data_IF_311124384827
#
_entry.id   IF_311124384827
#
_cell.length_a   1.000
_cell.length_b   1.000
_cell.length_c   1.000
_cell.angle_alpha   90.00
_cell.angle_beta   90.00
_cell.angle_gamma   90.00
#
_symmetry.space_group_name_H-M   'P 1'
#
loop_
_entity.id
_entity.type
_entity.pdbx_description
1 polymer ?
#
# COMPACT_ATOMS: atom_id res chain seq x y z
N UNK A 1 -1.72 9.19 23.51
CA UNK A 1 -2.23 9.17 21.80
C UNK A 1 -1.69 8.01 20.88
N UNK A 2 -0.38 7.18 21.07
CA UNK A 2 0.12 5.91 20.10
C UNK A 2 -0.55 4.94 20.91
N UNK A 3 -1.04 4.77 22.34
CA UNK A 3 -1.44 3.72 22.91
C UNK A 3 -3.20 3.25 22.46
N UNK A 4 -4.12 4.87 22.38
CA UNK A 4 -5.50 5.02 21.69
C UNK A 4 -5.55 4.61 20.56
N UNK A 5 -4.41 4.85 19.50
CA UNK A 5 -4.19 4.78 17.73
C UNK A 5 -3.95 3.07 17.66
N UNK A 6 -3.48 2.68 18.64
CA UNK A 6 -2.87 0.87 18.65
C UNK A 6 -4.62 0.12 19.37
N UNK A 7 -4.78 0.65 20.26
CA UNK A 7 -6.39 0.32 20.72
C UNK A 7 -7.16 0.37 19.71
N UNK A 8 -7.20 1.04 18.88
CA UNK A 8 -8.46 1.48 17.81
C UNK A 8 -7.98 0.88 16.12
N UNK A 9 -6.66 0.20 16.23
CA UNK A 9 -6.22 -0.48 15.28
C UNK A 9 -5.77 0.55 14.05
N UNK A 10 -5.58 1.80 14.55
CA UNK A 10 -5.29 2.73 13.72
C UNK A 10 -4.32 2.55 13.43
N UNK A 11 -3.58 3.20 11.32
CA UNK A 11 -2.18 2.91 10.90
C UNK A 11 -1.26 4.36 11.55
N UNK A 12 0.10 3.37 11.13
CA UNK A 12 0.89 4.29 12.11
C UNK A 12 0.69 5.25 12.02
N UNK A 13 1.26 6.56 12.86
CA UNK A 13 0.99 8.04 12.06
C UNK A 13 2.22 8.28 11.84
N UNK A 14 2.58 7.74 10.58
CA UNK A 14 4.03 8.52 9.93
C UNK A 14 4.36 9.84 10.31
N UNK A 15 3.20 11.17 9.80
CA UNK A 15 2.95 12.60 9.84
C UNK A 15 3.71 13.08 11.44
N UNK A 16 3.61 12.19 12.25
CA UNK A 16 4.46 12.44 13.36
C UNK A 16 5.59 11.73 14.11
N UNK A 17 6.28 11.08 12.76
CA UNK A 17 7.47 10.45 13.21
C UNK A 17 8.83 10.93 13.69
N UNK A 18 8.32 11.91 13.85
CA UNK A 18 9.82 13.14 14.33
C UNK A 18 9.47 12.96 15.83
N UNK A 19 8.12 13.66 16.63
CA UNK A 19 7.83 12.75 17.65
C UNK A 19 7.74 11.17 18.13
N UNK A 20 7.45 10.63 17.59
CA UNK A 20 7.29 9.21 17.95
C UNK A 20 8.46 8.44 18.18
N UNK A 21 9.50 8.35 16.96
CA UNK A 21 10.66 8.02 16.83
C UNK A 21 11.40 8.73 17.31
N UNK A 22 11.94 9.72 17.36
CA UNK A 22 13.15 10.88 17.85
C UNK A 22 12.64 11.01 19.65
N UNK A 23 11.34 10.88 19.67
CA UNK A 23 11.24 11.81 21.39
C UNK A 23 10.97 10.37 22.04
N UNK A 24 10.05 9.08 21.69
CA UNK A 24 9.27 8.54 21.96
C UNK A 24 9.83 7.13 21.57
N UNK A 25 11.17 6.70 20.78
CA UNK A 25 12.46 5.62 20.45
C UNK A 25 11.23 4.56 20.05
N UNK A 26 9.91 4.65 19.66
CA UNK A 26 9.03 3.62 19.16
C UNK A 26 8.94 3.70 17.45
N UNK A 27 9.52 2.63 16.99
CA UNK A 27 9.71 2.58 15.55
C UNK A 27 8.19 2.09 14.97
N UNK A 28 7.78 1.77 13.54
CA UNK A 28 6.50 1.53 13.16
C UNK A 28 6.69 -0.06 13.58
N UNK A 29 7.66 -0.83 13.29
CA UNK A 29 7.57 -2.03 13.49
C UNK A 29 7.66 -2.39 15.18
N UNK A 30 7.29 -1.59 15.80
CA UNK A 30 7.56 -2.42 17.22
C UNK A 30 5.54 -1.69 17.47
N UNK A 31 5.37 -0.47 16.90
CA UNK A 31 4.06 -0.23 17.40
C UNK A 31 3.15 -1.17 16.75
N UNK A 32 3.31 -1.90 15.50
CA UNK A 32 2.49 -2.62 14.43
C UNK A 32 2.66 -4.87 15.15
N UNK A 33 4.10 -4.57 16.07
CA UNK A 33 4.32 -5.91 16.53
C UNK A 33 3.46 -6.24 17.91
N UNK A 34 3.38 -4.71 18.71
CA UNK A 34 2.66 -4.45 19.59
C UNK A 34 1.22 -4.93 19.52
N UNK A 35 0.29 -4.44 18.24
CA UNK A 35 -0.78 -4.37 17.93
C UNK A 35 -1.12 -6.00 17.66
N UNK A 36 -0.79 -6.85 16.51
CA UNK A 36 -0.40 -7.99 16.55
C UNK A 36 -0.43 -9.10 17.75
N UNK A 37 0.52 -8.28 18.74
CA UNK A 37 0.25 -9.07 20.00
C UNK A 37 -0.94 -8.99 20.61
N UNK A 38 -1.26 -8.12 20.91
CA UNK A 38 -3.08 -7.35 21.43
C UNK A 38 -4.32 -8.24 20.85
N UNK A 39 -4.14 -7.52 19.66
CA UNK A 39 -5.04 -8.50 18.65
C UNK A 39 -5.02 -10.35 18.94
N UNK A 40 -3.93 -11.06 19.04
CA UNK A 40 -3.55 -12.26 19.31
C UNK A 40 -4.13 -12.52 20.65
N UNK A 41 -3.78 -11.94 21.85
CA UNK A 41 -4.19 -11.65 23.11
C UNK A 41 -5.81 -11.95 23.49
N UNK A 42 -6.29 -11.11 22.47
CA UNK A 42 -7.54 -11.17 22.59
C UNK A 42 -8.07 -12.32 21.84
N UNK A 43 -7.77 -13.09 20.76
CA UNK A 43 -8.26 -14.48 19.75
C UNK A 43 -9.12 -13.37 18.72
N UNK A 44 -9.07 -11.99 18.60
CA UNK A 44 -9.60 -11.49 17.72
C UNK A 44 -8.98 -11.54 15.86
N UNK A 45 -9.87 -11.67 15.42
CA UNK A 45 -10.33 -11.76 13.49
C UNK A 45 -9.14 -10.95 12.99
N UNK A 46 -7.98 -11.20 12.58
CA UNK A 46 -7.18 -10.66 11.36
C UNK A 46 -8.26 -9.38 10.42
N UNK A 47 -9.07 -10.10 10.57
CA UNK A 47 -10.04 -9.14 9.60
C UNK A 47 -10.55 -7.58 10.44
N UNK A 48 -10.93 -7.36 11.67
CA UNK A 48 -10.78 -6.43 12.68
C UNK A 48 -9.69 -5.04 11.95
N UNK A 49 -8.51 -5.32 11.69
CA UNK A 49 -7.75 -4.48 11.02
C UNK A 49 -8.06 -3.48 10.33
N UNK A 50 -8.29 -2.27 9.73
CA UNK A 50 -8.29 -1.69 8.49
C UNK A 50 -7.50 -1.98 7.69
N UNK A 51 -8.00 -1.71 6.41
CA UNK A 51 -7.29 -2.30 5.01
C UNK A 51 -5.50 -1.11 4.71
N UNK A 52 -5.41 -0.34 5.78
CA UNK A 52 -4.15 0.31 5.11
C UNK A 52 -3.37 -0.02 6.23
N UNK A 53 -3.99 -0.24 7.64
CA UNK A 53 -3.20 -0.90 8.73
C UNK A 53 -2.96 -2.32 8.79
N UNK A 54 -3.70 -2.87 7.81
CA UNK A 54 -3.29 -4.33 7.76
C UNK A 54 -2.57 -4.55 6.64
N UNK A 55 -2.69 -3.84 5.36
CA UNK A 55 -1.21 -3.99 4.50
C UNK A 55 0.24 -2.91 5.06
N UNK A 56 0.28 -2.18 5.81
CA UNK A 56 1.18 -1.91 6.33
C UNK A 56 2.18 -2.66 7.43
N UNK A 57 0.81 -3.86 7.95
CA UNK A 57 1.57 -4.77 9.08
C UNK A 57 2.17 -6.11 7.93
N UNK A 58 1.11 -6.10 6.78
CA UNK A 58 1.89 -6.98 5.67
C UNK A 58 3.34 -6.66 5.22
N UNK A 59 3.41 -5.28 4.84
CA UNK A 59 4.84 -4.77 4.50
C UNK A 59 5.36 -4.88 5.58
N UNK A 60 5.25 -4.53 6.57
CA UNK A 60 6.76 -4.60 7.63
C UNK A 60 6.79 -5.38 8.57
N UNK A 61 6.09 -6.45 8.88
CA UNK A 61 5.86 -7.62 9.93
C UNK A 61 5.62 -9.34 8.45
N UNK A 62 5.60 -8.96 7.32
CA UNK A 62 5.30 -10.64 6.47
C UNK A 62 3.89 -10.82 7.19
N UNK A 63 3.12 -10.45 8.33
CA UNK A 63 1.75 -11.32 8.77
C UNK A 63 1.04 -10.68 7.81
N UNK A 64 -0.04 -11.52 6.70
CA UNK A 64 -1.12 -11.49 6.48
C UNK A 64 -2.20 -12.51 7.11
N UNK A 65 -3.57 -12.39 6.72
CA UNK A 65 -4.40 -12.88 7.16
C UNK A 65 -4.00 -14.62 7.31
N UNK A 66 -3.51 -15.27 6.38
CA UNK A 66 -2.88 -16.64 6.53
C UNK A 66 -1.91 -17.13 7.81
N UNK A 67 -1.08 -16.22 7.74
CA UNK A 67 0.11 -16.57 8.55
C UNK A 67 -0.25 -15.71 10.21
N UNK A 68 -1.51 -15.13 10.03
CA UNK A 68 -2.05 -14.90 11.23
C UNK A 68 -2.70 -15.86 11.84
N UNK A 69 -3.51 -16.37 11.22
CA UNK A 69 -4.24 -17.77 11.64
C UNK A 69 -3.26 -19.18 11.90
N UNK A 70 -2.61 -19.09 11.01
CA UNK A 70 -1.27 -20.04 11.74
C UNK A 70 -0.86 -19.69 12.94
N UNK A 71 -0.44 -18.47 13.23
CA UNK A 71 -0.14 -18.07 14.41
C UNK A 71 -1.32 -18.25 15.68
N UNK A 72 -2.11 -17.87 15.34
CA UNK A 72 -3.43 -18.72 15.99
C UNK A 72 -3.53 -19.89 16.79
N UNK A 73 -3.46 -20.43 15.85
CA UNK A 73 -3.24 -21.91 15.39
C UNK A 73 -2.05 -22.66 16.51
N UNK A 74 -0.87 -22.53 16.26
CA UNK A 74 0.41 -22.69 16.95
C UNK A 74 -0.09 -22.49 18.39
N UNK A 75 -0.49 -20.99 18.75
CA UNK A 75 -0.95 -20.88 20.24
C UNK A 75 -1.84 -21.46 20.46
N UNK A 76 -2.70 -21.99 20.43
CA UNK A 76 -3.53 -22.79 20.49
C UNK A 76 -3.49 -24.76 20.69
N UNK A 77 -2.70 -24.64 19.66
CA UNK A 77 -1.17 -26.03 19.97
C UNK A 77 -0.85 -26.30 21.03
N UNK A 78 -0.22 -25.09 21.45
CA UNK A 78 0.85 -25.15 22.60
C UNK A 78 0.03 -25.25 24.20
N UNK A 79 -1.10 -24.63 23.82
CA UNK A 79 -2.12 -24.75 25.03
C UNK A 79 -2.88 -25.85 25.59
N UNK A 80 -2.61 -27.04 24.66
CA UNK A 80 -3.48 -28.82 24.79
C UNK A 80 -2.28 -29.58 25.34
N UNK A 81 -1.00 -28.96 25.51
CA UNK A 81 0.26 -29.50 25.45
C UNK A 81 0.51 -29.56 26.84
N UNK A 82 -0.32 -30.02 28.15
CA UNK A 82 -0.11 -29.76 29.47
C UNK A 82 0.74 -29.86 30.11
N UNK A 83 1.89 -29.91 30.08
CA UNK A 83 3.23 -29.74 30.64
C UNK A 83 4.37 -29.21 30.50
N UNK A 84 4.36 -28.60 29.10
CA UNK A 84 5.29 -27.00 28.71
C UNK A 84 4.31 -25.82 28.88
N UNK A 85 4.92 -25.17 29.89
CA UNK A 85 4.74 -23.93 30.22
C UNK A 85 4.75 -23.15 28.58
N UNK A 86 3.48 -22.62 28.72
CA UNK A 86 3.08 -20.62 28.22
C UNK A 86 4.06 -20.64 27.11
N UNK A 87 3.45 -21.37 25.80
CA UNK A 87 4.85 -20.86 24.41
C UNK A 87 4.57 -19.28 24.46
N UNK A 88 5.52 -18.39 24.80
CA UNK A 88 6.21 -16.96 25.00
C UNK A 88 5.61 -16.74 23.25
N UNK A 89 4.04 -16.20 23.16
CA UNK A 89 3.61 -15.83 21.85
C UNK A 89 4.67 -14.89 20.99
N UNK A 90 5.42 -13.96 22.30
CA UNK A 90 6.24 -13.29 22.03
C UNK A 90 7.50 -13.67 20.55
N UNK A 91 7.82 -15.22 21.04
CA UNK A 91 9.08 -15.97 20.50
C UNK A 91 8.29 -16.65 19.01
N UNK A 92 6.95 -16.37 18.67
CA UNK A 92 6.74 -16.03 17.39
C UNK A 92 6.46 -15.62 16.60
N UNK A 93 6.51 -14.28 17.24
CA UNK A 93 6.36 -13.00 16.16
C UNK A 93 7.90 -12.95 15.44
N UNK A 94 7.94 -11.79 14.59
CA UNK A 94 9.03 -11.73 13.92
C UNK A 94 9.94 -10.59 14.97
N UNK A 95 11.40 -10.63 14.72
CA UNK A 95 12.16 -9.54 15.63
C UNK A 95 12.67 -8.71 14.77
N UNK A 96 12.56 -9.12 13.58
CA UNK A 96 13.03 -7.64 12.96
C UNK A 96 12.39 -7.19 11.71
N UNK A 97 11.76 -6.23 11.03
CA UNK A 97 11.38 -5.70 10.16
C UNK A 97 11.66 -6.16 9.01
N UNK A 98 10.70 -6.65 8.15
CA UNK A 98 11.28 -7.25 6.61
C UNK A 98 11.65 -6.08 6.29
N UNK A 99 12.37 -5.85 5.08
CA UNK A 99 13.44 -4.89 4.12
C UNK A 99 11.83 -4.19 3.82
N UNK A 100 12.48 -2.56 4.04
CA UNK A 100 11.20 -1.41 3.57
C UNK A 100 12.20 -0.97 2.08
N UNK A 101 11.26 -0.91 1.22
CA UNK A 101 11.06 -0.13 -0.04
C UNK A 101 11.27 1.35 0.15
N UNK A 102 12.09 2.13 -0.48
CA UNK A 102 12.81 3.22 0.15
C UNK A 102 12.93 4.19 -1.37
N UNK A 103 12.46 4.90 -1.90
CA UNK A 103 13.01 6.17 -2.88
C UNK A 103 14.05 6.77 -2.48
N UNK A 104 14.90 7.20 -3.85
CA UNK A 104 16.12 8.17 -3.68
C UNK A 104 15.68 9.20 -3.40
N UNK A 105 14.28 9.90 -3.66
CA UNK A 105 13.86 11.20 -2.91
C UNK A 105 13.33 11.46 -1.81
N UNK A 106 13.27 10.81 -0.82
CA UNK A 106 12.80 10.85 0.30
C UNK A 106 13.87 11.05 0.93
N UNK A 107 13.64 11.83 2.40
CA UNK A 107 14.40 12.61 3.41
C UNK A 107 14.44 11.76 4.67
N UNK A 108 15.97 11.48 4.94
CA UNK A 108 16.18 10.97 5.62
C UNK A 108 16.85 11.52 7.18
N UNK A 109 16.12 11.73 8.26
CA UNK A 109 16.17 12.22 9.38
C UNK A 109 16.60 11.18 10.54
N UNK A 110 17.13 11.96 11.53
CA UNK A 110 17.71 11.31 12.84
C UNK A 110 16.99 11.24 13.58
N UNK A 111 16.82 9.80 14.42
CA UNK A 111 15.81 9.27 15.18
C UNK A 111 16.66 9.50 16.47
N UNK A 112 16.51 8.97 17.59
CA UNK A 112 16.90 8.26 18.42
C UNK A 112 18.36 7.66 19.11
N UNK A 113 19.32 8.54 18.85
CA UNK A 113 20.95 8.36 18.83
C UNK A 113 20.94 8.32 20.10
N UNK A 114 21.78 7.02 20.93
CA UNK A 114 22.60 6.75 21.97
C UNK A 114 23.95 6.35 21.78
N UNK A 115 25.03 7.02 22.66
CA UNK A 115 26.19 6.59 23.09
C UNK A 115 26.37 5.07 22.57
N UNK A 116 25.68 3.88 23.14
CA UNK A 116 25.59 2.71 23.22
C UNK A 116 25.53 2.25 21.36
N UNK A 117 24.27 2.83 20.37
CA UNK A 117 24.25 2.66 19.13
C UNK A 117 25.37 3.23 18.46
N UNK A 118 25.98 4.20 18.67
CA UNK A 118 27.24 4.64 17.91
C UNK A 118 28.40 3.56 18.05
N UNK A 119 28.32 2.98 18.70
CA UNK A 119 29.08 2.16 19.39
C UNK A 119 29.06 0.92 18.12
N UNK A 120 28.31 0.35 18.28
CA UNK A 120 27.70 -0.78 17.48
C UNK A 120 27.39 -0.62 16.03
N UNK A 121 27.68 0.72 15.28
CA UNK A 121 27.25 1.23 13.77
C UNK A 121 28.83 1.05 13.44
N UNK A 122 28.51 0.59 12.67
CA UNK A 122 30.08 0.69 11.03
C UNK A 122 30.02 2.03 10.85
N UNK A 123 31.53 1.72 10.03
CA UNK A 123 31.77 3.23 9.74
C UNK A 123 31.41 4.13 8.51
N UNK A 124 30.42 3.84 7.78
CA UNK A 124 29.17 4.47 6.67
C UNK A 124 27.78 4.74 7.55
N UNK A 125 27.73 4.10 8.56
CA UNK A 125 26.03 4.07 9.11
C UNK A 125 26.56 5.45 9.92
N UNK A 126 27.84 5.35 11.23
CA UNK A 126 28.73 6.70 11.63
C UNK A 126 28.37 7.86 10.90
N UNK A 127 28.86 8.01 9.34
CA UNK A 127 29.21 8.73 8.57
C UNK A 127 27.92 9.48 8.05
N UNK A 128 26.77 8.29 8.25
CA UNK A 128 25.67 9.35 7.74
C UNK A 128 24.97 9.59 8.66
N UNK A 129 25.08 9.14 10.23
CA UNK A 129 24.43 10.12 11.18
C UNK A 129 25.25 11.37 11.60
N UNK A 130 26.47 11.29 11.88
CA UNK A 130 27.43 12.61 11.60
C UNK A 130 26.87 13.63 10.96
N UNK A 131 26.54 13.65 9.64
CA UNK A 131 26.14 14.15 8.39
C UNK A 131 24.77 14.52 8.59
N UNK A 132 23.65 14.10 9.41
CA UNK A 132 22.48 14.11 9.82
C UNK A 132 22.33 15.26 10.90
N UNK A 133 23.27 15.07 11.77
CA UNK A 133 23.12 15.68 13.09
C UNK A 133 23.75 16.90 12.86
N UNK A 134 24.99 17.20 12.46
CA UNK A 134 26.03 18.05 11.60
C UNK A 134 25.06 19.31 10.93
N UNK A 135 24.54 18.70 9.64
CA UNK A 135 24.00 18.78 8.27
C UNK A 135 22.42 19.37 8.27
N UNK A 136 21.84 18.30 9.05
CA UNK A 136 20.66 18.11 8.69
C UNK A 136 19.85 17.11 7.80
N UNK A 137 18.56 17.42 7.69
CA UNK A 137 17.95 16.27 6.61
C UNK A 137 18.82 15.94 5.61
N UNK A 138 19.11 14.63 5.24
CA UNK A 138 19.39 14.57 3.53
C UNK A 138 18.47 13.60 2.34
N UNK A 139 18.84 13.72 1.82
CA UNK A 139 17.96 12.37 1.08
C UNK A 139 18.46 11.27 0.49
N UNK A 140 17.64 10.60 0.91
CA UNK A 140 18.12 9.05 0.72
C UNK A 140 19.35 8.78 -0.23
N UNK A 141 18.97 8.87 -1.81
CA UNK A 141 19.59 8.46 -2.52
C UNK A 141 21.19 9.68 -2.80
N UNK A 142 21.27 10.43 -1.68
CA UNK A 142 22.77 10.63 -1.45
C UNK A 142 23.46 9.74 -0.55
N UNK A 143 22.79 9.18 0.24
CA UNK A 143 23.62 7.95 1.31
C UNK A 143 23.57 6.94 0.98
N UNK A 144 24.26 5.49 1.37
CA UNK A 144 24.20 4.32 1.08
C UNK A 144 22.85 3.91 1.15
N UNK A 145 22.49 2.79 0.45
CA UNK A 145 20.87 2.23 0.23
C UNK A 145 20.84 1.22 1.84
N UNK A 146 22.28 0.46 1.83
CA UNK A 146 22.04 -0.79 2.84
C UNK A 146 22.33 -0.07 4.12
N UNK A 147 23.23 0.29 4.46
CA UNK A 147 23.70 1.49 5.51
C UNK A 147 21.86 2.31 6.24
N UNK A 148 21.56 2.66 5.29
CA UNK A 148 20.31 3.40 5.60
C UNK A 148 19.05 2.59 6.09
N UNK A 149 19.01 1.43 5.20
CA UNK A 149 17.83 -0.24 5.81
C UNK A 149 18.19 -0.52 6.78
N UNK A 150 19.41 -0.57 7.33
CA UNK A 150 20.37 -1.25 8.87
C UNK A 150 19.63 -0.26 9.63
N UNK A 151 19.97 1.45 9.92
CA UNK A 151 19.75 2.47 10.32
C UNK A 151 18.59 2.39 10.64
N UNK A 152 17.36 2.36 10.10
CA UNK A 152 16.33 2.64 9.83
C UNK A 152 15.29 1.07 10.70
N UNK A 153 15.90 0.25 10.65
CA UNK A 153 15.61 -1.25 11.34
C UNK A 153 15.78 -1.24 12.87
N UNK A 154 16.75 -0.59 13.41
CA UNK A 154 16.86 0.33 14.77
C UNK A 154 16.56 1.34 14.78
N UNK A 155 15.77 2.15 14.45
CA UNK A 155 15.11 3.35 14.45
C UNK A 155 16.13 4.45 15.04
N UNK A 156 17.18 4.20 14.70
CA UNK A 156 18.58 5.47 14.82
C UNK A 156 18.02 6.54 13.43
N UNK A 157 17.64 6.21 12.44
CA UNK A 157 16.71 7.29 11.34
C UNK A 157 15.34 6.67 10.95
N UNK A 158 14.66 8.28 10.43
CA UNK A 158 13.49 7.57 9.82
C UNK A 158 13.16 8.53 8.35
N UNK A 159 12.42 7.77 7.76
CA UNK A 159 12.16 8.45 6.24
C UNK A 159 11.18 9.40 6.68
N UNK A 160 10.47 10.37 6.35
CA UNK A 160 9.64 11.18 5.05
C UNK A 160 9.54 11.60 4.04
N UNK A 161 8.64 11.62 3.48
CA UNK A 161 8.01 11.37 2.11
C UNK A 161 7.36 12.73 2.10
N UNK A 162 8.41 13.73 1.30
CA UNK A 162 7.95 15.31 1.00
C UNK A 162 6.94 15.36 0.11
N UNK A 163 5.71 15.71 0.37
CA UNK A 163 4.61 15.35 -0.60
C UNK A 163 4.02 17.35 -1.07
N UNK A 164 4.55 17.92 -2.15
CA UNK A 164 4.01 19.65 -2.45
C UNK A 164 3.01 19.29 -2.95
N UNK A 165 2.49 20.64 -2.36
CA UNK A 165 0.77 20.84 -3.66
C UNK A 165 1.00 20.85 -4.68
N UNK A 166 2.11 20.89 -5.66
CA UNK A 166 1.92 21.09 -6.77
C UNK A 166 2.54 19.46 -7.58
N UNK A 167 2.85 18.26 -6.89
CA UNK A 167 3.12 17.43 -7.08
C UNK A 167 2.05 16.63 -7.51
N UNK A 168 2.20 15.48 -8.73
CA UNK A 168 1.15 14.91 -8.96
C UNK A 168 1.57 13.00 -8.61
N UNK A 169 0.61 12.38 -8.88
CA UNK A 169 1.24 11.38 -8.16
C UNK A 169 0.21 10.05 -9.05
N UNK A 170 0.49 9.00 -9.65
CA UNK A 170 -0.32 7.93 -9.89
C UNK A 170 -0.62 6.41 -8.74
N UNK A 171 -1.72 5.96 -8.96
CA UNK A 171 -1.95 4.94 -8.11
C UNK A 171 -2.07 3.44 -9.51
N UNK A 172 -0.63 2.59 -9.08
CA UNK A 172 -0.36 1.66 -10.43
C UNK A 172 -1.55 0.84 -9.77
N UNK A 173 -1.77 -0.16 -10.74
CA UNK A 173 -2.89 -1.12 -10.18
C UNK A 173 -2.33 -1.92 -8.78
N UNK A 174 -3.15 -2.13 -7.95
CA UNK A 174 -3.69 -2.80 -6.87
C UNK A 174 -3.01 -4.27 -6.58
N UNK A 175 -1.82 -4.37 -6.32
CA UNK A 175 -0.77 -5.50 -6.06
C UNK A 175 -0.83 -5.41 -5.18
N UNK A 176 -1.51 -6.74 -4.13
CA UNK A 176 -1.26 -7.10 -2.87
C UNK A 176 -1.83 -6.79 -2.05
N UNK A 177 -2.91 -6.15 -2.22
CA UNK A 177 -4.41 -5.04 -1.71
C UNK A 177 -4.98 -5.99 -0.51
N UNK A 178 -4.74 -5.53 0.85
CA UNK A 178 -5.58 -6.59 1.89
C UNK A 178 -7.09 -6.07 1.84
N UNK A 179 -7.87 -6.68 1.94
CA UNK A 179 -9.34 -6.33 1.86
C UNK A 179 -10.08 -6.70 3.19
N UNK A 180 -10.23 -5.96 3.93
CA UNK A 180 -10.80 -6.44 5.02
C UNK A 180 -12.12 -5.08 5.56
N UNK A 181 -13.40 -5.77 5.31
CA UNK A 181 -14.00 -4.76 4.81
C UNK A 181 -15.01 -4.18 6.45
N UNK A 182 -14.22 -3.35 6.92
CA UNK A 182 -14.10 -2.96 8.46
C UNK A 182 -14.64 -1.38 8.05
N UNK A 183 -15.84 -1.15 9.17
CA UNK A 183 -16.45 0.09 8.85
C UNK A 183 -16.20 0.75 10.08
N UNK A 184 -16.00 2.34 9.73
CA UNK A 184 -16.23 3.34 11.06
C UNK A 184 -15.22 4.36 11.37
N UNK A 185 -13.74 3.73 10.34
CA UNK A 185 -12.68 4.37 10.98
C UNK A 185 -12.49 6.06 9.70
N UNK A 186 -12.52 6.87 10.17
CA UNK A 186 -12.09 8.04 9.32
C UNK A 186 -11.24 7.89 8.38
N UNK A 187 -9.65 7.73 8.92
CA UNK A 187 -8.48 7.91 8.16
C UNK A 187 -9.19 6.61 7.00
N UNK A 188 -9.20 5.19 7.28
CA UNK A 188 -9.31 4.27 6.64
C UNK A 188 -10.85 5.27 5.55
N UNK A 189 -11.72 5.54 5.74
CA UNK A 189 -12.49 6.33 4.82
C UNK A 189 -11.76 7.42 3.43
N UNK A 190 -11.32 8.40 4.79
CA UNK A 190 -10.53 9.37 3.99
C UNK A 190 -9.47 8.69 2.73
N UNK A 191 -8.35 8.00 3.19
CA UNK A 191 -7.74 6.97 2.46
C UNK A 191 -8.65 6.42 1.17
N UNK A 192 -10.05 6.53 1.02
CA UNK A 192 -10.26 5.37 0.11
C UNK A 192 -10.52 6.31 -0.25
N UNK A 193 -11.01 8.07 -0.27
CA UNK A 193 -11.83 8.65 -1.05
C UNK A 193 -10.32 9.31 -2.03
N UNK A 194 -9.45 9.59 -1.57
CA UNK A 194 -8.02 10.18 -1.86
C UNK A 194 -7.98 8.77 -3.41
N UNK A 195 -7.58 7.57 -2.68
CA UNK A 195 -7.13 6.60 -3.69
C UNK A 195 -8.09 6.67 -5.05
N UNK A 196 -9.39 6.50 -4.48
CA UNK A 196 -10.84 6.81 -5.51
C UNK A 196 -10.74 7.64 -6.93
N UNK A 197 -10.29 8.90 -5.98
CA UNK A 197 -10.27 10.59 -6.77
C UNK A 197 -8.81 11.07 -7.09
N UNK A 198 -7.51 10.02 -6.84
CA UNK A 198 -6.41 10.70 -7.32
C UNK A 198 -6.21 10.10 -8.58
N UNK A 199 -5.36 11.01 -9.94
CA UNK A 199 -5.32 10.15 -10.91
C UNK A 199 -3.92 11.19 -11.30
N UNK A 200 -3.43 10.85 -12.56
CA UNK A 200 -1.59 11.26 -13.04
C UNK A 200 -2.08 13.00 -13.30
N UNK A 201 -2.95 13.34 -13.49
CA UNK A 201 -3.13 14.98 -13.92
C UNK A 201 -3.49 16.14 -13.08
N UNK A 202 -4.25 15.23 -11.78
CA UNK A 202 -4.17 16.11 -10.05
C UNK A 202 -3.31 16.22 -9.56
N UNK A 203 -3.33 18.05 -9.27
CA UNK A 203 -2.36 18.04 -8.81
C UNK A 203 -2.68 17.85 -6.72
N UNK A 204 -1.88 17.40 -6.34
CA UNK A 204 -2.80 17.63 -4.49
C UNK A 204 -2.77 18.92 -4.24
N UNK A 205 -2.94 20.27 -4.65
CA UNK A 205 -4.04 20.52 -4.11
C UNK A 205 -5.37 20.56 -4.94
N UNK A 206 -5.56 20.76 -6.27
CA UNK A 206 -6.51 20.61 -7.24
C UNK A 206 -7.33 18.76 -6.20
N UNK A 207 -6.70 18.19 -5.65
CA UNK A 207 -7.30 16.79 -5.18
C UNK A 207 -7.99 17.56 -3.25
N UNK A 208 -7.63 18.17 -2.77
CA UNK A 208 -7.61 18.64 -1.63
C UNK A 208 -9.27 19.73 -2.01
N UNK A 209 -9.25 20.18 -3.05
CA UNK A 209 -10.22 21.03 -3.39
C UNK A 209 -11.48 19.99 -3.63
N UNK A 210 -11.17 18.82 -4.82
CA UNK A 210 -12.29 18.17 -4.93
C UNK A 210 -12.57 17.54 -3.95
N UNK A 211 -11.82 17.01 -2.58
CA UNK A 211 -12.37 15.91 -2.19
C UNK A 211 -13.14 16.87 -0.74
N UNK A 212 -12.98 18.73 -0.67
CA UNK A 212 -12.79 19.45 0.26
C UNK A 212 -12.59 19.05 1.54
N UNK A 213 -10.99 18.33 1.82
CA UNK A 213 -10.58 18.38 3.01
C UNK A 213 -9.28 19.54 2.56
N UNK A 214 -8.58 19.47 3.83
CA UNK A 214 -7.13 20.19 4.14
C UNK A 214 -5.99 19.51 3.57
N UNK A 215 -5.42 20.51 2.21
CA UNK A 215 -4.15 20.29 1.83
C UNK A 215 -2.65 19.23 2.70
N UNK A 216 -3.11 19.77 4.22
CA UNK A 216 -2.19 19.11 4.92
C UNK A 216 -2.84 17.36 4.77
N UNK A 217 -3.81 17.46 5.08
CA UNK A 217 -4.41 15.87 5.32
C UNK A 217 -4.53 15.19 3.72
N UNK A 218 -4.89 15.79 2.73
CA UNK A 218 -4.15 14.99 1.34
C UNK A 218 -2.59 14.62 1.38
N UNK A 219 -1.26 15.85 1.78
CA UNK A 219 -0.28 15.62 1.91
C UNK A 219 -0.05 14.07 2.64
N UNK A 220 -0.76 14.07 3.53
CA UNK A 220 -0.26 13.06 4.68
C UNK A 220 -1.17 11.54 4.17
N UNK A 221 -1.68 11.43 3.42
CA UNK A 221 -2.29 10.33 2.77
C UNK A 221 -1.41 10.05 1.69
N UNK A 222 -1.45 11.10 0.84
CA UNK A 222 -0.57 10.31 -0.26
C UNK A 222 1.11 10.20 -0.09
N UNK A 223 1.37 11.03 0.59
CA UNK A 223 2.68 10.14 1.28
C UNK A 223 2.80 8.90 2.11
N UNK A 224 1.39 8.77 2.87
CA UNK A 224 1.09 6.99 3.49
C UNK A 224 1.21 6.16 2.40
N UNK A 225 0.49 6.83 1.52
CA UNK A 225 0.31 5.60 -0.05
C UNK A 225 1.74 5.19 -0.79
N UNK A 226 2.53 6.49 -0.70
CA UNK A 226 3.98 6.14 -1.55
C UNK A 226 4.59 5.52 -0.40
N UNK A 227 4.55 5.27 1.00
CA UNK A 227 5.58 4.22 1.60
C UNK A 227 4.20 2.73 1.78
N UNK A 228 3.56 3.00 1.34
CA UNK A 228 2.20 1.82 1.26
C UNK A 228 2.96 1.30 -0.33
N UNK A 229 3.65 1.41 -1.43
CA UNK A 229 3.46 1.30 -2.47
C UNK A 229 2.76 1.57 -3.69
N UNK A 230 1.49 1.90 -2.95
CA UNK A 230 -0.05 2.28 -3.19
C UNK A 230 0.48 3.77 -4.47
N UNK A 231 1.06 4.32 -4.23
CA UNK A 231 1.30 6.26 -5.13
C UNK A 231 2.72 5.96 -5.64
N UNK A 232 2.76 6.10 -6.83
CA UNK A 232 4.06 6.95 -7.35
C UNK A 232 3.94 7.86 -7.78
N UNK A 233 5.25 9.12 -7.42
CA UNK A 233 5.16 10.36 -7.82
C UNK A 233 6.17 10.56 -9.57
N UNK A 234 5.10 11.29 -9.63
CA UNK A 234 5.26 11.21 -11.63
C UNK A 234 6.83 12.24 -11.61
N UNK A 235 7.76 11.42 -12.07
CA UNK A 235 9.39 11.88 -11.94
C UNK A 235 9.44 12.89 -12.69
N UNK A 236 9.79 13.80 -11.94
CA UNK A 236 10.56 15.01 -12.31
C UNK A 236 11.82 14.62 -12.00
N UNK A 237 12.40 13.63 -12.33
CA UNK A 237 14.31 13.80 -12.58
C UNK A 237 14.65 14.74 -12.73
N UNK A 238 15.18 15.38 -11.39
CA UNK A 238 16.70 16.26 -11.62
C UNK A 238 17.81 15.91 -12.38
N UNK A 239 18.08 15.86 -13.53
CA UNK A 239 19.29 15.40 -14.06
C UNK A 239 20.56 15.17 -13.55
N UNK A 240 20.63 16.25 -12.40
CA UNK A 240 21.83 16.81 -11.92
C UNK A 240 21.84 15.71 -10.64
N UNK A 241 20.95 15.52 -10.18
CA UNK A 241 21.42 14.50 -8.55
C UNK A 241 22.06 13.43 -8.87
N UNK A 242 22.96 13.85 -8.06
CA UNK A 242 24.34 12.90 -7.85
C UNK A 242 23.85 11.55 -7.14
N UNK A 243 23.27 10.47 -7.36
CA UNK A 243 22.80 8.93 -6.76
C UNK A 243 24.37 8.56 -6.21
N UNK A 244 24.06 8.13 -4.68
CA UNK A 244 24.64 7.14 -4.42
C UNK A 244 24.97 5.78 -4.99
N UNK A 245 26.62 5.09 -5.47
CA UNK A 245 26.45 4.02 -6.40
C UNK A 245 25.35 2.50 -6.18
N UNK A 246 24.86 2.36 -4.72
CA UNK A 246 24.33 1.36 -4.37
C UNK A 246 22.64 1.43 -4.89
N UNK A 247 22.20 2.82 -5.40
CA UNK A 247 21.13 2.58 -5.78
C UNK A 247 21.34 2.80 -7.54
N UNK A 248 22.22 2.33 -8.28
CA UNK A 248 22.37 1.71 -9.26
C UNK A 248 22.32 0.52 -9.89
N UNK A 249 22.67 -0.23 -8.74
CA UNK A 249 21.86 -1.95 -9.46
C UNK A 249 20.61 -2.31 -8.82
N UNK A 250 20.00 -1.68 -8.66
CA UNK A 250 18.64 -2.31 -8.22
C UNK A 250 17.17 -1.39 -8.83
N UNK A 251 17.11 -1.23 -10.28
CA UNK A 251 16.52 -1.04 -11.35
C UNK A 251 15.47 -2.17 -11.71
N UNK A 252 15.35 -3.27 -10.76
CA UNK A 252 14.54 -4.29 -11.31
C UNK A 252 13.01 -4.39 -9.94
N UNK A 253 11.91 -4.34 -10.57
CA UNK A 253 11.00 -4.40 -9.58
C UNK A 253 10.81 -5.52 -8.96
N UNK A 254 10.89 -5.36 -7.68
CA UNK A 254 10.83 -6.74 -6.78
C UNK A 254 9.04 -6.92 -7.09
N UNK A 255 9.20 -8.36 -8.12
CA UNK A 255 8.11 -9.07 -7.69
C UNK A 255 7.76 -9.98 -6.41
N UNK A 256 7.21 -9.05 -5.87
CA UNK A 256 6.51 -9.65 -4.31
C UNK A 256 6.47 -11.02 -4.67
N UNK A 257 7.18 -12.16 -3.91
CA UNK A 257 7.08 -13.74 -3.94
C UNK A 257 5.17 -13.87 -3.98
N UNK A 258 5.14 -14.58 -5.90
CA UNK A 258 3.71 -14.51 -6.50
C UNK A 258 3.26 -15.88 -5.68
N UNK A 259 3.70 -16.22 -4.76
CA UNK A 259 3.57 -18.07 -3.79
C UNK A 259 2.06 -17.35 -2.96
N UNK A 260 2.08 -15.99 -1.83
CA UNK A 260 1.17 -15.80 -1.10
C UNK A 260 -0.12 -15.20 -1.75
N UNK A 261 -0.24 -14.35 -2.53
CA UNK A 261 -1.08 -14.36 -3.70
C UNK A 261 -2.28 -15.72 -4.18
N UNK A 262 -1.64 -16.77 -4.35
CA UNK A 262 -2.44 -17.59 -5.02
C UNK A 262 -2.58 -18.52 -4.11
N UNK A 263 -2.46 -18.62 -2.71
CA UNK A 263 -2.89 -19.12 -1.63
C UNK A 263 -4.48 -18.21 -0.92
N UNK A 264 -4.39 -16.58 -0.90
CA UNK A 264 -5.53 -16.14 -0.32
C UNK A 264 -6.53 -16.28 -1.48
N UNK A 265 -6.08 -16.37 -3.03
CA UNK A 265 -7.44 -16.55 -3.94
C UNK A 265 -7.97 -18.07 -3.70
N UNK A 266 -7.47 -18.73 -2.83
CA UNK A 266 -8.04 -20.43 -3.07
C UNK A 266 -9.45 -20.72 -1.80
N UNK A 267 -9.29 -19.47 -1.24
CA UNK A 267 -10.01 -19.48 0.21
C UNK A 267 -11.25 -18.29 -0.42
N UNK A 268 -11.22 -17.24 -0.83
CA UNK A 268 -12.02 -16.56 -1.68
C UNK A 268 -12.98 -17.52 -2.63
N UNK A 269 -12.75 -18.30 -3.21
CA UNK A 269 -13.49 -19.65 -4.06
C UNK A 269 -14.16 -20.82 -3.01
N UNK A 270 -13.97 -20.64 -1.87
CA UNK A 270 -14.68 -21.40 -0.93
C UNK A 270 -15.68 -20.47 0.02
N UNK A 271 -15.16 -18.94 -0.04
CA UNK A 271 -16.09 -18.59 0.72
C UNK A 271 -17.24 -18.02 -0.28
N UNK A 272 -16.92 -17.67 -1.70
CA UNK A 272 -18.15 -17.40 -2.49
C UNK A 272 -19.01 -18.61 -3.03
N UNK A 273 -18.55 -19.36 -2.95
CA UNK A 273 -19.35 -21.13 -2.71
C UNK A 273 -20.88 -20.99 -1.79
N UNK A 274 -20.02 -20.42 -0.57
CA UNK A 274 -21.40 -20.57 0.18
C UNK A 274 -22.14 -19.20 0.24
N UNK A 275 -21.92 -18.33 -0.73
CA UNK A 275 -22.97 -17.55 -0.89
C UNK A 275 -23.88 -17.59 -2.11
N UNK A 276 -23.60 -18.49 -2.93
CA UNK A 276 -25.10 -18.57 -4.08
C UNK A 276 -26.19 -19.01 -3.19
N UNK A 277 -27.16 -17.81 -2.68
CA UNK A 277 -28.57 -17.83 -3.23
C UNK A 277 -28.97 -17.19 -3.39
N UNK A 278 -30.09 -16.65 -4.45
CA UNK A 278 -30.34 -15.37 -4.77
C UNK A 278 -31.57 -14.96 -3.62
N UNK A 279 -31.72 -13.79 -3.78
CA UNK A 279 -32.36 -12.60 -3.73
C UNK A 279 -32.47 -11.38 -2.86
N UNK A 280 -31.91 -10.11 -3.02
CA UNK A 280 -32.69 -9.17 -3.25
C UNK A 280 -32.38 -7.88 -3.71
N UNK A 281 -33.11 -7.53 -4.37
CA UNK A 281 -32.98 -6.34 -4.93
C UNK A 281 -33.08 -5.22 -4.24
N UNK A 282 -32.34 -4.02 -4.56
CA UNK A 282 -32.72 -2.67 -4.03
C UNK A 282 -32.35 -1.54 -5.06
N UNK A 283 -33.33 -0.95 -5.41
CA UNK A 283 -33.42 -0.03 -6.38
C UNK A 283 -32.74 1.26 -6.04
N UNK A 284 -31.58 1.55 -6.19
CA UNK A 284 -31.07 3.13 -6.49
C UNK A 284 -31.71 4.29 -7.08
N UNK A 285 -32.49 5.09 -6.25
CA UNK A 285 -33.07 5.88 -6.75
C UNK A 285 -31.65 7.72 -7.45
N UNK A 286 -31.78 7.62 -8.60
CA UNK A 286 -31.03 8.94 -9.08
C UNK A 286 -31.17 9.73 -8.19
N UNK A 287 -30.17 11.14 -7.78
CA UNK A 287 -30.12 11.92 -7.62
C UNK A 287 -29.43 12.88 -9.07
N UNK A 288 -30.51 13.51 -9.89
CA UNK A 288 -29.71 13.97 -11.06
C UNK A 288 -29.80 15.16 -10.40
N UNK A 289 -28.27 15.89 -10.21
CA UNK A 289 -28.38 17.51 -10.33
C UNK A 289 -27.69 17.65 -11.54
N UNK A 290 -27.65 18.01 -12.25
CA UNK A 290 -27.30 18.32 -13.64
C UNK A 290 -26.18 19.34 -13.26
N UNK A 291 -24.59 19.41 -13.91
CA UNK A 291 -23.43 20.09 -14.01
C UNK A 291 -23.74 20.73 -15.69
N UNK A 292 -23.81 21.61 -15.75
CA UNK A 292 -23.71 22.69 -16.87
C UNK A 292 -22.41 22.64 -17.21
N UNK A 293 -21.77 22.34 -18.88
CA UNK A 293 -20.15 22.64 -18.81
C UNK A 293 -20.28 23.78 -19.51
N UNK A 294 -19.84 24.66 -18.82
CA UNK A 294 -19.34 26.14 -19.59
C UNK A 294 -18.16 25.86 -20.47
N UNK A 295 -18.51 25.72 -21.82
CA UNK A 295 -17.10 26.00 -22.78
C UNK A 295 -16.27 26.79 -23.03
N UNK A 296 -15.32 26.76 -21.83
CA UNK A 296 -14.03 28.02 -22.29
C UNK A 296 -12.91 27.36 -22.08
N UNK A 297 -12.30 27.90 -23.50
CA UNK A 297 -11.12 27.23 -23.90
C UNK A 297 -9.80 26.80 -23.34
N UNK A 298 -9.33 25.58 -23.36
CA UNK A 298 -7.85 25.23 -22.80
C UNK A 298 -7.38 24.35 -23.49
N UNK A 299 -6.31 24.46 -23.87
CA UNK A 299 -5.31 23.41 -25.15
C UNK A 299 -4.59 22.48 -24.14
N UNK A 300 -4.84 21.26 -25.37
CA UNK A 300 -4.07 20.26 -25.12
C UNK A 300 -4.91 19.32 -23.76
N UNK A 301 -6.18 18.82 -24.36
CA UNK A 301 -7.14 17.84 -23.82
C UNK A 301 -6.46 16.58 -25.11
N UNK A 302 -6.31 15.71 -24.77
CA UNK A 302 -5.68 14.29 -25.99
C UNK A 302 -6.92 13.59 -25.54
N UNK A 303 -7.31 12.63 -26.75
CA UNK A 303 -8.76 12.14 -25.95
C UNK A 303 -8.54 11.36 -25.11
N UNK A 304 -9.56 11.06 -24.47
CA UNK A 304 -10.06 10.37 -23.29
C UNK A 304 -10.67 8.91 -23.81
N UNK A 305 -10.21 7.79 -23.24
CA UNK A 305 -10.88 6.50 -23.43
C UNK A 305 -11.15 6.44 -22.44
N UNK A 306 -12.72 6.44 -22.10
CA UNK A 306 -13.23 5.84 -20.37
C UNK A 306 -13.81 3.61 -20.87
N UNK A 307 -13.15 3.17 -20.41
CA UNK A 307 -13.40 2.00 -20.25
C UNK A 307 -14.76 1.35 -19.33
N UNK A 308 -16.01 1.14 -19.90
CA UNK A 308 -17.28 0.68 -18.99
C UNK A 308 -17.43 -0.33 -19.04
N UNK A 309 -16.86 -0.93 -17.76
CA UNK A 309 -17.53 -2.42 -17.25
C UNK A 309 -18.25 -2.17 -15.86
N UNK A 310 -19.21 -3.67 -16.08
CA UNK A 310 -20.29 -4.04 -14.64
C UNK A 310 -19.05 -5.20 -14.01
N UNK A 311 -19.65 -5.36 -12.75
CA UNK A 311 -19.20 -5.69 -11.87
C UNK A 311 -19.05 -7.44 -12.11
N UNK A 312 -19.81 -7.89 -13.46
CA UNK A 312 -19.64 -9.34 -13.75
C UNK A 312 -18.13 -9.48 -14.08
N UNK A 313 -17.63 -8.17 -15.30
CA UNK A 313 -16.11 -8.76 -15.79
C UNK A 313 -14.86 -8.54 -14.44
N UNK A 314 -15.16 -7.86 -13.58
CA UNK A 314 -14.05 -7.86 -11.95
C UNK A 314 -14.45 -10.09 -11.70
N UNK A 315 -15.25 -9.88 -12.15
CA UNK A 315 -15.54 -11.14 -10.51
C UNK A 315 -14.69 -12.45 -11.82
N UNK A 316 -15.39 -12.30 -13.24
CA UNK A 316 -14.36 -13.21 -14.29
C UNK A 316 -13.32 -13.23 -14.51
N UNK A 317 -12.63 -11.89 -14.09
CA UNK A 317 -11.34 -11.86 -13.99
C UNK A 317 -10.43 -12.10 -12.55
N UNK A 318 -11.24 -12.07 -11.59
CA UNK A 318 -10.72 -12.44 -10.42
C UNK A 318 -10.88 -13.85 -9.85
N UNK A 319 -11.78 -14.76 -11.07
CA UNK A 319 -11.82 -16.37 -10.34
C UNK A 319 -11.46 -17.25 -11.04
N UNK A 320 -11.32 -16.66 -12.59
CA UNK A 320 -10.91 -17.06 -13.97
C UNK A 320 -9.63 -17.50 -13.30
N UNK A 321 -8.89 -18.63 -14.10
CA UNK A 321 -7.28 -19.08 -13.97
C UNK A 321 -6.24 -18.35 -14.82
N UNK A 322 -6.85 -16.70 -14.54
CA UNK A 322 -5.80 -15.96 -15.23
C UNK A 322 -4.87 -15.26 -14.78
N UNK A 323 -3.68 -14.75 -15.58
CA UNK A 323 -2.18 -14.28 -14.89
C UNK A 323 -2.70 -13.81 -13.74
N UNK A 324 -1.50 -12.89 -12.70
CA UNK A 324 -1.51 -13.07 -11.58
C UNK A 324 -2.14 -10.89 -11.92
N UNK A 325 -1.48 -10.82 -13.42
CA UNK A 325 -1.39 -9.52 -14.08
C UNK A 325 -2.87 -9.06 -14.47
N UNK A 326 -3.36 -9.90 -15.04
CA UNK A 326 -4.96 -9.41 -14.87
C UNK A 326 -5.78 -9.98 -14.09
N UNK A 327 -5.48 -10.69 -12.57
CA UNK A 327 -6.00 -10.01 -11.25
C UNK A 327 -5.95 -9.33 -10.13
N UNK A 328 -4.64 -8.71 -10.64
CA UNK A 328 -3.77 -7.42 -9.93
C UNK A 328 -5.42 -6.04 -10.75
N UNK A 329 -5.35 -5.72 -11.92
CA UNK A 329 -6.14 -5.00 -13.05
C UNK A 329 -7.80 -5.21 -12.21
N UNK A 330 -7.68 -6.35 -12.15
CA UNK A 330 -9.51 -6.81 -11.33
C UNK A 330 -9.85 -6.10 -9.99
N UNK A 331 -8.86 -6.47 -9.42
CA UNK A 331 -9.02 -6.01 -8.11
C UNK A 331 -9.07 -4.53 -7.73
N UNK A 332 -8.12 -3.83 -8.87
CA UNK A 332 -7.73 -2.40 -8.60
C UNK A 332 -9.63 -1.97 -9.55
N UNK A 333 -10.01 -2.41 -10.72
CA UNK A 333 -10.89 -2.07 -11.17
C UNK A 333 -12.09 -2.79 -10.30
N UNK A 334 -12.43 -3.59 -9.05
CA UNK A 334 -12.95 -3.60 -7.92
C UNK A 334 -13.04 -2.73 -6.87
N UNK A 335 -12.30 -1.97 -6.52
CA UNK A 335 -11.70 -1.66 -5.25
C UNK A 335 -11.56 -0.20 -5.79
N UNK A 336 -11.25 0.31 -6.56
CA UNK A 336 -10.90 1.74 -7.18
C UNK A 336 -12.34 2.40 -7.79
N UNK A 337 -13.17 1.23 -8.42
CA UNK A 337 -14.20 1.83 -9.66
C UNK A 337 -13.31 2.11 -11.19
N UNK A 338 -12.65 2.44 -11.22
CA UNK A 338 -11.57 2.79 -12.02
C UNK A 338 -10.71 2.27 -13.04
N UNK A 339 -10.29 2.53 -13.73
CA UNK A 339 -8.69 2.21 -14.54
C UNK A 339 -8.43 3.51 -14.94
N UNK A 340 -7.04 3.91 -14.93
CA UNK A 340 -6.62 4.81 -15.39
C UNK A 340 -6.00 4.70 -16.66
N UNK A 341 -6.20 5.81 -17.72
CA UNK A 341 -5.17 5.47 -18.65
C UNK A 341 -4.01 4.96 -19.00
N UNK A 342 -3.01 4.99 -17.94
CA UNK A 342 -1.74 4.51 -18.07
C UNK A 342 -1.77 2.79 -17.74
N UNK A 343 -2.62 2.46 -16.49
CA UNK A 343 -3.04 1.17 -16.44
C UNK A 343 -3.73 0.09 -17.75
N UNK A 344 -4.58 1.10 -18.70
CA UNK A 344 -4.99 0.37 -19.27
C UNK A 344 -4.46 -0.35 -20.42
N UNK A 345 -3.11 0.45 -20.60
CA UNK A 345 -2.37 -0.11 -21.85
C UNK A 345 -1.60 -1.28 -21.14
N UNK A 346 -1.32 -1.59 -19.83
CA UNK A 346 -0.79 -2.77 -19.35
C UNK A 346 -1.77 -3.71 -19.39
N UNK A 347 -3.06 -3.51 -18.84
CA UNK A 347 -4.19 -4.41 -18.82
C UNK A 347 -4.41 -4.98 -20.52
N UNK A 348 -4.01 -4.18 -21.22
CA UNK A 348 -4.31 -4.96 -22.18
C UNK A 348 -3.29 -5.44 -23.29
N UNK A 349 -1.86 -5.64 -22.40
CA UNK A 349 -0.75 -6.39 -22.90
C UNK A 349 -0.61 -8.03 -21.96
N UNK A 350 -1.88 -7.85 -20.80
CA UNK A 350 -1.84 -8.56 -19.84
C UNK A 350 -3.08 -9.71 -20.57
N UNK A 351 -3.80 -9.03 -20.89
CA UNK A 351 -5.19 -9.54 -21.84
C UNK A 351 -4.40 -10.18 -23.17
N UNK A 352 -3.72 -10.10 -24.13
CA UNK A 352 -2.93 -10.28 -25.02
C UNK A 352 -2.08 -11.55 -24.62
N UNK A 353 -1.98 -11.98 -23.67
CA UNK A 353 -0.81 -12.92 -22.74
C UNK A 353 -1.99 -14.02 -22.57
N UNK A 354 -3.11 -14.09 -23.19
CA UNK A 354 -4.30 -14.98 -22.92
C UNK A 354 -4.10 -15.67 -24.39
N UNK A 355 -3.94 -17.08 -24.13
CA UNK A 355 -4.08 -18.06 -25.65
C UNK A 355 -5.45 -18.85 -25.10
N UNK A 356 -6.23 -18.00 -26.50
CA UNK A 356 -7.60 -18.36 -26.48
C UNK A 356 -7.73 -19.96 -27.37
N UNK A 357 -7.63 -21.15 -25.62
CA UNK A 357 -8.35 -22.33 -26.19
C UNK A 357 -9.22 -22.17 -27.07
N UNK A 358 -10.03 -22.38 -28.15
CA UNK A 358 -11.14 -22.64 -29.02
C UNK A 358 -11.81 -23.33 -28.47
N UNK A 359 -12.74 -22.82 -27.61
CA UNK A 359 -13.68 -23.12 -26.53
C UNK A 359 -14.10 -22.14 -25.98
N UNK A 360 -15.91 -22.23 -26.61
CA UNK A 360 -16.79 -21.57 -26.12
C UNK A 360 -16.94 -19.30 -26.01
N UNK A 361 -16.30 -18.91 -27.08
CA UNK A 361 -16.60 -17.75 -27.16
C UNK A 361 -17.24 -17.15 -28.39
N UNK A 362 -17.94 -16.42 -28.79
CA UNK A 362 -18.72 -16.33 -30.10
C UNK A 362 -17.61 -14.77 -30.16
N UNK A 363 -17.13 -14.80 -31.49
CA UNK A 363 -16.15 -13.75 -31.80
C UNK A 363 -17.09 -12.75 -32.50
N UNK A 364 -17.29 -11.46 -32.39
CA UNK A 364 -17.45 -9.90 -32.87
C UNK A 364 -16.58 -9.34 -32.90
N UNK A 365 -15.65 -9.60 -34.39
CA UNK A 365 -14.45 -8.82 -35.36
C UNK A 365 -15.03 -7.56 -35.18
N UNK A 366 -14.57 -6.50 -34.11
CA UNK A 366 -14.86 -5.23 -35.27
C UNK A 366 -13.81 -4.91 -36.26
N UNK A 367 -14.15 -5.11 -37.55
CA UNK A 367 -14.06 -4.63 -38.57
C UNK A 367 -13.65 -3.24 -38.91
N UNK A 368 -12.75 -2.70 -39.17
CA UNK A 368 -12.63 -1.52 -39.40
C UNK A 368 -13.52 -1.56 -40.71
N UNK A 369 -14.39 -0.33 -40.85
CA UNK A 369 -15.30 0.14 -41.51
C UNK A 369 -14.48 1.48 -42.34
N UNK A 370 -13.52 1.16 -43.12
CA UNK A 370 -13.17 1.97 -44.06
C UNK A 370 -13.77 1.84 -45.37
N UNK A 371 -14.81 2.84 -45.48
CA UNK A 371 -15.34 3.28 -46.50
C UNK A 371 -16.08 4.62 -46.66
#
# INVERSE_FOLDING_TARGET
MLHYSRQHLMVYPYHLSDVIVKGLKVTPFQYYIEMVDEILSQERSYDSLPNFTAADCLRLLGIGRNQYIDLINQCKASKRMFLWSTVNRKSLLPVKPLGVQIDTWWIVNVGFVSVQDIKDCTAEEKKIIDTLIDGGPLRAGEADRDSLLSLHSIGLVYFDVPVNEGDCFSIPPLQGFVMNRVLGDYMETLLYKISVSMDEKTTVSELAILLNIDVSDAQNAISLFCRLGFAKKKKFEDPSMRLHYSWKSNSLPFEGSFEEAEFLLSELDTALAQLSSPKRSMTLESMSNGISFDEGKSTIAGRKIAFLFDSTLTAYLMMGNLSSGLKTHAVTMFEVGKLTSESTGSLLDELDKIQWEDGEGQYCALTHGVS
#
